data_IF_008379951034
#
_entry.id   IF_008379951034
#
_cell.length_a   1.000
_cell.length_b   1.000
_cell.length_c   1.000
_cell.angle_alpha   90.00
_cell.angle_beta   90.00
_cell.angle_gamma   90.00
#
_symmetry.space_group_name_H-M   'P 1'
#
loop_
_entity.id
_entity.type
_entity.pdbx_description
1 polymer ?
#
# COMPACT_ATOMS: atom_id res chain seq x y z
N UNK A 1 55.21 12.87 -52.50
CA UNK A 1 55.26 12.19 -51.35
C UNK A 1 55.12 10.58 -51.80
N UNK A 2 55.83 9.70 -51.32
CA UNK A 2 55.88 8.29 -51.88
C UNK A 2 54.61 7.19 -51.52
N UNK A 3 54.19 6.49 -52.46
CA UNK A 3 53.12 6.12 -52.45
C UNK A 3 53.25 4.74 -51.10
N UNK A 4 54.27 4.61 -50.60
CA UNK A 4 54.59 3.17 -49.35
C UNK A 4 54.08 4.39 -48.31
N UNK A 5 54.06 5.67 -48.18
CA UNK A 5 53.88 6.06 -46.73
C UNK A 5 51.99 6.69 -46.52
N UNK A 6 51.29 6.04 -47.77
CA UNK A 6 49.82 6.36 -48.13
C UNK A 6 49.20 4.80 -47.22
N UNK A 7 49.97 4.14 -47.64
CA UNK A 7 49.24 3.15 -47.53
C UNK A 7 49.86 2.15 -45.70
N UNK A 8 50.77 2.95 -45.18
CA UNK A 8 51.22 2.93 -43.68
C UNK A 8 50.06 3.65 -43.17
N UNK A 9 49.58 5.38 -43.45
CA UNK A 9 48.45 5.84 -42.72
C UNK A 9 47.29 4.79 -42.58
N UNK A 10 46.67 4.29 -44.17
CA UNK A 10 45.60 3.64 -44.11
C UNK A 10 45.70 2.26 -43.18
N UNK A 11 46.88 1.95 -42.81
CA UNK A 11 46.36 0.22 -42.40
C UNK A 11 46.68 1.18 -40.63
N UNK A 12 46.76 2.17 -40.08
CA UNK A 12 46.86 2.31 -38.78
C UNK A 12 45.29 3.07 -38.22
N UNK A 13 44.85 3.66 -39.43
CA UNK A 13 43.41 3.84 -39.11
C UNK A 13 42.18 2.66 -39.20
N UNK A 14 42.75 1.34 -39.60
CA UNK A 14 41.77 0.56 -39.61
C UNK A 14 41.98 -0.43 -38.09
N UNK A 15 43.05 0.05 -37.62
CA UNK A 15 43.28 -0.90 -35.97
C UNK A 15 42.03 -0.22 -35.06
N UNK A 16 41.50 0.82 -34.89
CA UNK A 16 41.34 1.94 -33.98
C UNK A 16 39.78 1.92 -34.52
N UNK A 17 39.25 0.82 -34.84
CA UNK A 17 37.52 0.60 -35.72
C UNK A 17 37.08 -0.53 -35.05
N UNK A 18 37.92 -1.76 -34.07
CA UNK A 18 37.50 -2.83 -33.56
C UNK A 18 37.35 -2.58 -31.86
N UNK A 19 37.18 -1.82 -31.09
CA UNK A 19 37.04 -1.99 -30.08
C UNK A 19 36.22 -1.06 -29.26
N UNK A 20 34.74 -1.32 -29.75
CA UNK A 20 33.89 -1.15 -29.01
C UNK A 20 32.50 -1.81 -29.48
N UNK A 21 32.39 -2.94 -29.21
CA UNK A 21 31.27 -3.48 -29.10
C UNK A 21 31.50 -4.80 -27.82
N UNK A 22 31.70 -4.91 -26.44
CA UNK A 22 30.80 -5.95 -25.44
C UNK A 22 29.96 -4.80 -25.11
N UNK A 23 28.45 -5.46 -25.72
CA UNK A 23 27.19 -5.22 -24.68
C UNK A 23 27.94 -5.34 -22.98
N UNK A 24 27.70 -4.46 -22.47
CA UNK A 24 27.92 -4.86 -21.19
C UNK A 24 26.39 -5.48 -20.48
N UNK A 25 26.48 -6.52 -20.66
CA UNK A 25 25.34 -6.86 -19.32
C UNK A 25 25.37 -6.34 -18.35
N UNK A 26 24.69 -5.40 -17.98
CA UNK A 26 24.47 -4.78 -17.09
C UNK A 26 23.18 -5.75 -16.67
N UNK A 27 23.63 -6.01 -15.55
CA UNK A 27 22.80 -6.95 -14.09
C UNK A 27 21.65 -6.18 -14.47
N UNK A 28 20.39 -5.90 -14.66
CA UNK A 28 19.01 -5.63 -14.13
C UNK A 28 19.07 -6.52 -13.04
N UNK A 29 19.66 -5.97 -11.46
CA UNK A 29 19.01 -6.08 -10.28
C UNK A 29 18.18 -5.58 -10.19
N UNK A 30 16.80 -6.21 -10.57
CA UNK A 30 15.38 -5.71 -10.48
C UNK A 30 14.96 -5.13 -9.38
N UNK A 31 15.62 -3.83 -9.36
CA UNK A 31 15.09 -2.29 -8.94
C UNK A 31 13.46 -2.27 -8.69
N UNK A 32 12.82 -3.51 -7.91
CA UNK A 32 11.43 -3.49 -8.13
C UNK A 32 11.42 -1.86 -7.12
N UNK A 33 10.05 -1.74 -8.07
CA UNK A 33 9.10 -0.40 -8.87
C UNK A 33 9.53 0.17 -7.31
N UNK A 34 9.57 1.05 -7.27
CA UNK A 34 9.85 1.88 -5.49
C UNK A 34 8.03 2.01 -5.33
N UNK A 35 7.96 1.38 -4.14
CA UNK A 35 6.84 1.61 -3.35
C UNK A 35 5.76 2.62 -3.51
N UNK A 36 4.58 2.29 -4.48
CA UNK A 36 3.78 3.86 -4.92
C UNK A 36 3.65 4.19 -3.93
N UNK A 37 3.31 5.71 -3.72
CA UNK A 37 2.80 6.15 -2.47
C UNK A 37 1.69 6.39 -2.51
N UNK A 38 1.11 6.57 -1.84
CA UNK A 38 -0.50 8.03 -0.92
C UNK A 38 -0.34 9.08 -0.43
N UNK A 39 -0.53 9.51 -1.79
CA UNK A 39 -0.35 11.15 -1.75
C UNK A 39 -2.07 11.71 -0.95
N UNK A 40 -3.33 11.55 -1.89
CA UNK A 40 -4.21 11.83 -1.23
C UNK A 40 -5.03 10.46 -0.78
N UNK A 41 -6.64 10.82 0.03
CA UNK A 41 -7.47 9.59 -0.08
C UNK A 41 -8.51 10.12 -0.10
N UNK A 42 -9.63 9.70 -0.16
CA UNK A 42 -11.32 9.61 -0.01
C UNK A 42 -11.75 9.13 1.13
N UNK A 43 -11.57 8.16 0.86
CA UNK A 43 -12.47 6.94 2.29
C UNK A 43 -10.84 5.76 2.10
N UNK A 44 -11.13 5.40 3.59
CA UNK A 44 -10.63 4.28 3.97
C UNK A 44 -11.40 3.52 4.90
N UNK A 45 -11.69 2.29 4.53
CA UNK A 45 -12.99 1.61 5.62
C UNK A 45 -12.34 0.32 5.84
N UNK A 46 -12.08 -0.10 7.39
CA UNK A 46 -11.59 -1.31 7.69
C UNK A 46 -12.49 -1.81 8.66
N UNK A 47 -12.56 -3.35 8.34
CA UNK A 47 -13.69 -3.67 8.83
C UNK A 47 -13.35 -5.42 9.44
N UNK A 48 -13.45 -5.55 11.06
CA UNK A 48 -13.13 -6.71 11.92
C UNK A 48 -14.32 -7.34 12.26
N UNK A 49 -14.47 -8.48 11.94
CA UNK A 49 -15.41 -9.53 12.28
C UNK A 49 -14.87 -10.51 13.01
N UNK A 50 -15.14 -10.65 14.46
CA UNK A 50 -14.86 -11.62 15.02
C UNK A 50 -16.93 -12.33 15.53
N UNK A 51 -16.26 -13.79 16.11
CA UNK A 51 -17.47 -14.76 16.96
C UNK A 51 -18.38 -13.47 17.49
N UNK A 52 -17.96 -12.41 18.30
CA UNK A 52 -19.06 -11.99 18.87
C UNK A 52 -18.31 -10.60 18.91
N UNK A 53 -18.11 -10.10 17.87
CA UNK A 53 -18.05 -8.49 17.74
C UNK A 53 -18.15 -8.18 16.16
N UNK A 54 -18.24 -7.13 15.58
CA UNK A 54 -17.76 -6.72 14.46
C UNK A 54 -17.79 -4.85 14.59
N UNK A 55 -16.34 -4.52 14.49
CA UNK A 55 -15.98 -2.86 14.24
C UNK A 55 -15.59 -2.84 13.02
N UNK A 56 -15.83 -1.86 12.89
CA UNK A 56 -15.59 -1.02 11.75
C UNK A 56 -15.00 0.48 11.67
N UNK A 57 -13.94 0.87 11.21
CA UNK A 57 -13.17 1.77 10.85
C UNK A 57 -13.39 2.67 9.69
N UNK A 58 -14.01 3.78 9.52
CA UNK A 58 -14.03 4.79 8.84
C UNK A 58 -13.22 5.95 8.88
N UNK A 59 -12.73 6.16 7.73
CA UNK A 59 -11.71 7.49 7.71
C UNK A 59 -11.99 8.17 6.88
N UNK A 60 -12.63 9.36 6.60
CA UNK A 60 -13.11 10.16 5.52
C UNK A 60 -12.24 11.28 5.43
N UNK A 61 -12.17 11.65 4.27
CA UNK A 61 -11.35 13.28 3.96
C UNK A 61 -12.30 14.40 4.44
N UNK A 62 -11.69 14.91 4.87
CA UNK A 62 -12.89 16.56 5.06
C UNK A 62 -11.46 17.91 5.12
N UNK A 63 -11.13 17.72 3.72
CA UNK A 63 -10.41 19.69 2.83
C UNK A 63 -9.18 18.71 3.30
N UNK A 64 -8.65 19.72 4.46
CA UNK A 64 -7.16 19.28 4.98
C UNK A 64 -7.06 18.35 6.11
N UNK A 65 -8.09 17.97 7.18
CA UNK A 65 -8.62 17.25 8.00
C UNK A 65 -9.29 15.55 7.85
N UNK A 66 -9.16 14.80 8.39
CA UNK A 66 -9.52 13.59 8.11
C UNK A 66 -10.63 13.15 9.65
N UNK A 67 -11.69 12.94 9.13
CA UNK A 67 -12.22 12.28 10.08
C UNK A 67 -12.54 10.89 10.18
N UNK A 68 -12.37 10.17 11.38
CA UNK A 68 -11.93 8.70 12.11
C UNK A 68 -12.95 8.47 13.05
N UNK A 69 -13.74 7.80 12.69
CA UNK A 69 -15.20 7.29 13.53
C UNK A 69 -14.86 5.28 13.27
N UNK A 70 -14.85 5.23 14.91
CA UNK A 70 -15.00 3.94 15.25
C UNK A 70 -17.07 3.54 15.16
N UNK A 71 -17.30 2.62 14.58
CA UNK A 71 -18.74 1.70 14.58
C UNK A 71 -18.36 0.47 15.06
N UNK A 72 -19.51 0.31 15.91
CA UNK A 72 -19.99 -1.08 16.52
C UNK A 72 -21.13 -1.44 15.49
N UNK A 73 -20.84 -2.48 14.40
CA UNK A 73 -21.53 -3.10 13.97
C UNK A 73 -22.70 -3.95 14.65
N UNK A 74 -24.10 -4.03 14.93
CA UNK A 74 -25.02 -4.81 15.32
C UNK A 74 -25.84 -5.60 14.15
N UNK A 75 -26.34 -6.61 13.89
CA UNK A 75 -27.00 -7.16 12.69
C UNK A 75 -28.89 -7.00 13.53
N UNK A 76 -29.44 -6.33 13.20
CA UNK A 76 -31.15 -5.65 13.54
C UNK A 76 -32.09 -5.90 12.14
N UNK A 77 -32.85 -6.74 12.82
CA UNK A 77 -33.81 -6.46 11.16
C UNK A 77 -33.79 -7.02 10.03
N UNK A 78 -32.27 -7.81 9.88
CA UNK A 78 -31.54 -8.25 8.69
C UNK A 78 -30.96 -7.05 8.18
N UNK A 79 -30.23 -6.37 8.61
CA UNK A 79 -29.96 -5.05 8.29
C UNK A 79 -28.55 -4.75 9.22
N UNK A 80 -27.31 -4.47 8.52
CA UNK A 80 -26.32 -3.88 9.65
C UNK A 80 -26.47 -2.58 10.15
N UNK A 81 -26.58 -2.64 11.24
CA UNK A 81 -26.98 -1.01 12.04
C UNK A 81 -25.28 -0.58 12.19
N UNK A 82 -24.94 0.42 11.60
CA UNK A 82 -23.62 1.38 12.31
C UNK A 82 -23.90 2.11 13.61
N UNK A 83 -22.70 1.86 14.61
CA UNK A 83 -23.01 2.25 16.37
C UNK A 83 -22.46 3.55 15.90
N UNK A 84 -21.86 4.28 16.15
CA UNK A 84 -20.79 5.23 16.54
C UNK A 84 -20.15 5.10 17.57
N UNK A 85 -18.60 5.16 18.02
CA UNK A 85 -18.29 3.84 19.57
C UNK A 85 -17.53 5.65 19.65
N UNK A 86 -16.55 5.60 18.86
CA UNK A 86 -15.23 6.41 18.94
C UNK A 86 -15.38 7.10 17.39
N UNK A 87 -15.17 8.81 17.98
CA UNK A 87 -14.87 9.56 16.87
C UNK A 87 -13.62 10.75 16.97
N UNK A 88 -12.60 11.04 15.95
CA UNK A 88 -12.25 12.16 15.93
C UNK A 88 -11.35 12.88 14.56
N UNK A 89 -11.20 14.31 14.75
CA UNK A 89 -10.40 14.52 13.73
C UNK A 89 -9.14 15.18 13.82
N UNK A 90 -8.62 14.72 12.92
CA UNK A 90 -6.95 14.71 12.46
C UNK A 90 -6.71 15.58 11.41
N UNK A 91 -5.05 15.83 11.36
CA UNK A 91 -4.38 16.33 10.05
C UNK A 91 -4.59 15.51 8.72
N UNK A 92 -5.07 15.06 7.84
CA UNK A 92 -4.83 14.34 6.79
C UNK A 92 -3.39 14.03 6.49
N UNK A 93 -2.48 14.82 7.01
CA UNK A 93 -0.73 14.19 6.75
C UNK A 93 -0.63 12.88 7.84
N UNK A 94 -1.03 12.74 8.90
CA UNK A 94 -0.74 11.94 9.69
C UNK A 94 -1.62 10.61 9.36
N UNK A 95 -3.10 10.64 9.02
CA UNK A 95 -3.57 9.41 8.07
C UNK A 95 -2.74 8.99 7.13
N UNK A 96 -2.32 9.79 5.88
CA UNK A 96 -1.51 9.26 4.91
C UNK A 96 -0.21 9.07 5.25
N UNK A 97 0.63 9.42 6.51
CA UNK A 97 1.50 8.98 6.81
C UNK A 97 1.33 7.67 7.47
N UNK A 98 0.30 7.45 8.28
CA UNK A 98 -0.15 6.18 9.06
C UNK A 98 -0.73 5.07 7.78
N UNK A 99 -0.74 5.16 6.54
CA UNK A 99 -0.98 4.43 5.57
C UNK A 99 -0.30 4.35 4.33
N UNK A 100 0.89 4.95 4.08
CA UNK A 100 1.95 5.28 3.84
C UNK A 100 3.50 3.91 4.88
N UNK A 101 3.41 4.09 6.28
CA UNK A 101 4.22 3.33 6.76
C UNK A 101 3.53 2.11 7.01
N UNK A 102 2.46 1.80 6.86
CA UNK A 102 1.65 0.48 6.50
C UNK A 102 1.76 0.09 5.12
N UNK A 103 2.29 0.76 4.26
CA UNK A 103 2.81 0.18 3.05
C UNK A 103 1.23 -0.40 2.61
N UNK A 104 0.12 0.05 2.59
CA UNK A 104 -1.22 0.01 2.39
C UNK A 104 -1.88 -0.54 0.46
N UNK A 105 -1.02 0.08 -0.10
CA UNK A 105 -0.71 0.00 -1.48
C UNK A 105 -0.74 -1.23 -1.66
N UNK A 106 0.55 -1.93 -1.20
CA UNK A 106 1.12 -3.75 -1.10
C UNK A 106 -0.37 -4.48 -1.10
N UNK A 107 -1.49 -4.08 0.19
CA UNK A 107 -2.56 -4.87 0.26
C UNK A 107 -3.74 -4.98 -0.71
N UNK A 108 -3.47 -4.30 -1.96
CA UNK A 108 -4.42 -4.35 -3.08
C UNK A 108 -4.22 -5.78 -3.55
N UNK A 109 -5.46 -6.64 -3.75
CA UNK A 109 -5.69 -7.99 -4.03
C UNK A 109 -5.31 -8.98 -3.08
N UNK A 110 -4.68 -8.84 -2.31
CA UNK A 110 -4.72 -9.52 -0.86
C UNK A 110 -5.86 -10.02 -0.56
N UNK A 111 -5.77 -11.94 -0.49
CA UNK A 111 -6.80 -12.69 -0.03
C UNK A 111 -5.74 -13.53 1.16
N UNK A 112 -6.32 -13.20 2.27
CA UNK A 112 -5.57 -13.82 3.43
C UNK A 112 -6.18 -15.25 3.88
N UNK A 113 -6.31 -16.62 2.99
CA UNK A 113 -6.75 -17.86 3.54
C UNK A 113 -6.74 -18.40 5.33
N UNK A 114 -8.00 -19.15 5.69
CA UNK A 114 -8.17 -19.27 6.94
C UNK A 114 -7.29 -19.94 6.98
N UNK A 115 -6.77 -20.38 8.05
CA UNK A 115 -5.70 -21.43 8.79
C UNK A 115 -6.39 -22.59 8.66
N UNK A 116 -6.00 -23.30 8.23
CA UNK A 116 -6.95 -25.09 8.41
C UNK A 116 -6.99 -25.87 9.98
N UNK A 117 -6.03 -24.67 11.16
CA UNK A 117 -6.22 -25.57 12.15
C UNK A 117 -6.53 -24.46 13.12
N UNK A 118 -7.49 -23.61 13.14
CA UNK A 118 -8.06 -22.13 13.48
C UNK A 118 -9.83 -22.59 13.39
N UNK A 119 -10.62 -22.59 14.27
CA UNK A 119 -11.76 -22.87 13.96
C UNK A 119 -12.49 -21.38 14.18
N UNK A 120 -12.12 -20.66 15.06
CA UNK A 120 -12.60 -19.26 15.44
C UNK A 120 -11.43 -18.66 15.00
N UNK A 121 -11.74 -17.24 14.26
CA UNK A 121 -10.58 -16.48 13.88
C UNK A 121 -11.76 -15.15 13.35
N UNK A 122 -10.58 -14.17 13.46
CA UNK A 122 -11.22 -12.72 13.01
C UNK A 122 -10.75 -12.63 11.80
N UNK A 123 -12.38 -12.34 10.40
CA UNK A 123 -12.13 -11.60 9.23
C UNK A 123 -11.83 -10.37 9.33
N UNK A 124 -11.58 -9.97 8.51
CA UNK A 124 -11.09 -8.43 8.29
C UNK A 124 -11.54 -8.58 6.55
N UNK A 125 -11.77 -6.78 6.25
CA UNK A 125 -12.03 -6.35 4.87
C UNK A 125 -11.32 -4.92 5.01
N UNK A 126 -10.37 -4.66 4.00
CA UNK A 126 -10.42 -3.32 3.81
C UNK A 126 -10.90 -2.53 2.36
N UNK A 127 -11.31 -1.43 2.43
CA UNK A 127 -11.88 -0.97 1.17
C UNK A 127 -11.05 0.37 1.32
N UNK A 128 -10.34 1.25 -0.17
CA UNK A 128 -9.92 2.30 0.41
C UNK A 128 -9.84 3.10 -1.46
N UNK A 129 -10.46 4.28 -1.33
CA UNK A 129 -10.06 4.99 -2.24
C UNK A 129 -9.06 5.96 -2.45
N UNK A 130 -8.06 5.98 -3.23
CA UNK A 130 -6.91 6.92 -2.53
C UNK A 130 -6.07 7.29 -4.13
N UNK A 131 -5.15 8.16 -4.13
CA UNK A 131 -4.75 8.62 -5.62
C UNK A 131 -5.70 9.29 -6.36
N UNK A 132 -6.62 9.75 -5.76
CA UNK A 132 -7.74 10.10 -6.82
C UNK A 132 -8.76 9.04 -6.85
N UNK A 133 -8.82 8.07 -8.38
CA UNK A 133 -9.71 6.78 -7.98
C UNK A 133 -8.96 5.55 -7.88
N UNK A 134 -8.13 5.26 -7.42
CA UNK A 134 -7.43 3.80 -7.32
C UNK A 134 -8.33 3.78 -6.02
N UNK A 135 -8.57 2.23 -6.40
CA UNK A 135 -9.41 1.43 -5.13
C UNK A 135 -8.30 0.07 -4.70
N UNK A 136 -8.17 0.35 -3.28
CA UNK A 136 -7.59 -0.60 -2.63
C UNK A 136 -8.62 -2.07 -2.20
N UNK A 137 -8.38 -2.97 -2.37
CA UNK A 137 -9.44 -4.09 -2.01
C UNK A 137 -8.69 -5.01 -0.97
N UNK A 138 -8.37 -5.74 0.24
CA UNK A 138 -8.01 -6.46 0.63
C UNK A 138 -9.13 -7.52 2.01
N UNK A 139 -8.55 -8.58 1.88
CA UNK A 139 -9.76 -9.54 2.66
C UNK A 139 -8.64 -10.44 3.15
N UNK A 140 -9.55 -11.10 4.59
CA UNK A 140 -8.19 -12.62 5.08
C UNK A 140 -9.46 -12.69 5.79
N UNK A 141 -9.33 -14.10 6.90
CA UNK A 141 -9.65 -14.74 7.88
C UNK A 141 -8.27 -15.20 8.79
N UNK A 142 -8.01 -14.71 9.73
CA UNK A 142 -6.84 -15.51 10.53
C UNK A 142 -5.02 -14.71 9.58
N UNK A 143 -5.36 -14.46 8.44
CA UNK A 143 -4.28 -14.36 7.42
C UNK A 143 -4.18 -12.93 7.38
N UNK A 144 -3.41 -12.09 7.53
CA UNK A 144 -3.49 -10.50 7.52
C UNK A 144 -2.61 -10.12 6.91
N UNK A 145 -2.56 -8.88 6.01
CA UNK A 145 -1.19 -8.50 5.28
C UNK A 145 -0.37 -8.06 6.16
N UNK A 146 1.20 -7.76 5.46
CA UNK A 146 1.82 -6.97 6.27
C UNK A 146 1.92 -5.72 6.96
N UNK A 147 2.23 -5.60 8.19
CA UNK A 147 1.80 -4.16 8.87
C UNK A 147 0.17 -3.98 9.61
N UNK A 148 -0.93 -5.17 9.06
CA UNK A 148 -2.11 -5.05 10.02
C UNK A 148 -2.04 -4.63 10.64
N UNK A 149 -1.24 -5.06 12.05
CA UNK A 149 -1.41 -4.48 13.25
C UNK A 149 -1.07 -3.12 13.41
N UNK A 150 -0.18 -2.80 13.06
CA UNK A 150 0.17 -0.92 13.22
C UNK A 150 -0.53 -0.41 12.42
N UNK A 151 -1.51 -0.68 11.56
CA UNK A 151 -2.87 -0.03 11.11
C UNK A 151 -3.66 0.32 12.28
N UNK A 152 -4.03 -0.89 12.51
CA UNK A 152 -5.20 -0.99 13.34
C UNK A 152 -4.83 -0.44 15.12
N UNK A 153 -4.03 -0.41 15.78
CA UNK A 153 -3.44 0.17 16.34
C UNK A 153 -2.71 1.89 16.27
N UNK A 154 -2.31 2.13 15.10
CA UNK A 154 -2.16 3.60 14.58
C UNK A 154 -3.47 4.47 14.90
N UNK A 155 -4.84 3.90 14.37
CA UNK A 155 -6.42 4.18 14.26
C UNK A 155 -6.79 4.12 15.57
N UNK A 156 -6.33 3.32 16.63
CA UNK A 156 -6.57 3.07 17.90
C UNK A 156 -6.38 4.48 18.83
N UNK A 157 -4.69 4.53 18.57
CA UNK A 157 -3.63 5.72 18.96
C UNK A 157 -4.25 7.13 18.87
N UNK A 158 -4.85 7.35 17.72
CA UNK A 158 -5.80 8.47 16.76
C UNK A 158 -6.77 8.33 17.55
N UNK A 159 -7.61 7.62 17.84
CA UNK A 159 -9.28 7.50 18.60
C UNK A 159 -9.29 7.92 19.83
N UNK A 160 -7.80 7.48 20.48
CA UNK A 160 -7.65 7.75 21.89
C UNK A 160 -6.89 8.98 22.04
N UNK A 161 -6.52 9.89 21.30
CA UNK A 161 -5.87 11.09 21.74
C UNK A 161 -7.42 11.71 22.07
N UNK A 162 -7.75 12.35 23.37
CA UNK A 162 -8.64 13.75 23.96
C UNK A 162 -7.60 14.95 23.02
N UNK A 163 -8.15 15.35 22.65
CA UNK A 163 -8.12 17.27 22.32
C UNK A 163 -8.24 17.64 23.42
#
# INVERSE_FOLDING_TARGET
>A
MSSKNMKRVFMLLLAAAAMMAFPSVSHMFGMGKPAEKITSFEIVTLRLSGMRFTTEYEIVMKDKEAEVVEYAIRYEKNEDKRIPQRQTLCSADRILKLLNDCELVSWDGFHGKHPKNVKDGIMFSLNATVNGDRKIRAEGSENFPKHFRELRDGLHAILSQKD
#
